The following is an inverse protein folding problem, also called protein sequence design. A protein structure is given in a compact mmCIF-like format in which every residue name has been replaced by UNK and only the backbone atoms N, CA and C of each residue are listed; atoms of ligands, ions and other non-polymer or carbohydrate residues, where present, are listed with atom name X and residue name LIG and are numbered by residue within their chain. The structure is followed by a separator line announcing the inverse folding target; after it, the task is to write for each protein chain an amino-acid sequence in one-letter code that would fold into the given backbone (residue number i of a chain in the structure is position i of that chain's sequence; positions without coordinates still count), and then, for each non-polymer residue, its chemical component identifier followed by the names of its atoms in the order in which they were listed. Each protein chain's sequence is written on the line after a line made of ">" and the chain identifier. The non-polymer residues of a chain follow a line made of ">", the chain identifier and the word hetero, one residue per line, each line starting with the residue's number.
data_IF_901919952102
#
_entry.id   IF_901919952102
#
_cell.length_a   1.000
_cell.length_b   1.000
_cell.length_c   1.000
_cell.angle_alpha   90.00
_cell.angle_beta   90.00
_cell.angle_gamma   90.00
#
_symmetry.space_group_name_H-M   'P 1'
#
loop_
_entity.id
_entity.type
_entity.pdbx_description
1 polymer ?
#
# COMPACT_ATOMS: atom_id res chain seq x y z
N UNK A 1 79.79 -23.75 50.73
CA UNK A 1 80.29 -25.09 50.35
C UNK A 1 78.82 -25.86 49.97
N UNK A 2 78.29 -25.99 48.63
CA UNK A 2 77.05 -25.73 47.98
C UNK A 2 76.42 -27.46 47.99
N UNK A 3 75.12 -27.64 48.44
CA UNK A 3 74.44 -28.63 48.44
C UNK A 3 73.20 -28.47 47.51
N UNK A 4 73.22 -29.07 45.96
CA UNK A 4 71.77 -28.75 45.01
C UNK A 4 71.36 -29.95 45.63
N UNK A 5 69.80 -30.14 45.64
CA UNK A 5 68.59 -30.56 46.01
C UNK A 5 68.12 -30.47 44.55
N UNK A 6 68.24 -31.70 43.89
CA UNK A 6 67.07 -31.72 42.63
C UNK A 6 66.03 -32.29 43.23
N UNK A 7 65.15 -31.23 42.85
CA UNK A 7 63.46 -31.21 43.13
C UNK A 7 62.49 -32.27 41.67
N UNK A 8 62.52 -33.16 42.14
CA UNK A 8 62.10 -34.08 40.46
C UNK A 8 59.95 -34.00 40.26
N UNK A 9 59.86 -32.87 39.49
CA UNK A 9 58.41 -32.96 39.70
C UNK A 9 57.72 -33.89 38.48
N UNK A 10 56.95 -34.52 39.01
CA UNK A 10 56.46 -35.99 38.34
C UNK A 10 55.25 -35.30 37.31
N UNK A 11 55.17 -34.96 36.36
CA UNK A 11 54.18 -34.80 35.56
C UNK A 11 53.02 -35.60 35.12
N UNK A 12 52.03 -35.77 35.94
CA UNK A 12 50.57 -36.23 35.76
C UNK A 12 50.03 -36.18 34.50
N UNK A 13 50.04 -36.84 33.52
CA UNK A 13 49.31 -36.46 32.36
C UNK A 13 48.16 -36.66 32.89
N UNK A 14 47.21 -35.77 33.03
CA UNK A 14 45.67 -35.84 32.50
C UNK A 14 45.19 -36.10 31.47
N UNK A 15 44.68 -37.00 31.26
CA UNK A 15 43.89 -37.50 29.98
C UNK A 15 42.59 -36.80 29.85
N UNK A 16 42.49 -35.24 29.36
CA UNK A 16 41.38 -34.43 28.54
C UNK A 16 40.46 -35.57 27.49
N UNK A 17 39.52 -36.08 28.33
CA UNK A 17 38.54 -36.69 27.23
C UNK A 17 37.62 -36.06 26.59
N UNK A 18 38.32 -35.34 25.10
CA UNK A 18 37.25 -34.69 24.40
C UNK A 18 35.83 -35.31 24.08
N UNK A 19 34.67 -34.54 24.73
CA UNK A 19 33.35 -34.64 24.44
C UNK A 19 33.04 -34.33 23.00
N UNK A 20 32.74 -35.16 21.72
CA UNK A 20 31.81 -34.89 20.80
C UNK A 20 30.87 -33.76 20.89
N UNK A 21 31.24 -32.46 21.09
CA UNK A 21 29.94 -31.50 21.03
C UNK A 21 29.53 -31.68 20.06
N UNK A 22 27.81 -32.06 19.94
CA UNK A 22 26.68 -32.42 18.77
C UNK A 22 26.96 -30.36 18.71
N UNK A 23 27.73 -30.32 17.55
CA UNK A 23 27.33 -28.85 16.63
C UNK A 23 25.93 -29.19 15.91
N UNK A 24 24.84 -29.01 16.68
CA UNK A 24 23.55 -29.17 15.99
C UNK A 24 23.80 -27.96 15.12
N UNK A 25 24.22 -28.12 14.01
CA UNK A 25 23.54 -27.46 12.32
C UNK A 25 22.44 -26.93 12.69
N UNK A 26 22.45 -25.38 12.81
CA UNK A 26 21.64 -24.58 12.41
C UNK A 26 21.54 -24.72 10.73
N UNK A 27 20.71 -26.09 10.07
CA UNK A 27 20.37 -25.68 8.91
C UNK A 27 19.38 -24.58 8.95
N UNK A 28 20.21 -23.81 7.99
CA UNK A 28 19.57 -22.36 7.72
C UNK A 28 17.84 -23.03 6.78
N UNK A 29 16.59 -23.15 7.47
CA UNK A 29 15.87 -23.45 6.57
C UNK A 29 15.87 -22.75 5.21
N UNK A 30 15.79 -23.46 4.41
CA UNK A 30 15.27 -23.17 3.35
C UNK A 30 14.59 -22.09 3.22
N UNK A 31 14.98 -20.74 2.99
CA UNK A 31 13.98 -19.56 2.50
C UNK A 31 12.83 -20.29 1.03
N UNK A 32 12.26 -20.94 1.45
CA UNK A 32 10.95 -21.41 0.41
C UNK A 32 10.70 -19.88 0.22
N UNK A 33 10.41 -20.05 -1.04
CA UNK A 33 9.29 -18.44 -1.34
C UNK A 33 8.32 -18.29 -0.64
N UNK A 34 8.06 -17.35 0.76
CA UNK A 34 7.20 -17.16 1.26
C UNK A 34 5.89 -17.16 -0.37
N UNK A 35 4.97 -17.72 0.13
CA UNK A 35 3.47 -17.50 -0.66
C UNK A 35 2.45 -17.27 0.03
N UNK A 36 1.51 -16.16 -0.19
CA UNK A 36 0.60 -16.16 0.62
C UNK A 36 -0.33 -15.12 0.14
N UNK A 37 -1.13 -14.37 0.96
CA UNK A 37 -2.45 -13.38 1.16
C UNK A 37 -2.42 -12.17 2.09
N UNK A 38 -2.44 -11.21 1.89
CA UNK A 38 -2.90 -10.00 2.55
C UNK A 38 -3.84 -9.18 2.41
N UNK A 39 -4.93 -9.50 3.08
CA UNK A 39 -5.72 -8.09 3.31
C UNK A 39 -5.59 -7.14 4.04
N UNK A 40 -5.88 -5.80 3.52
CA UNK A 40 -5.58 -4.70 3.39
C UNK A 40 -7.14 -3.66 3.53
N UNK A 41 -7.23 -2.79 4.55
CA UNK A 41 -8.30 -1.85 4.69
C UNK A 41 -6.87 -0.34 4.02
N UNK A 42 -7.58 0.37 2.71
CA UNK A 42 -6.97 1.26 2.00
C UNK A 42 -7.97 2.05 2.10
N UNK A 43 -8.03 3.07 3.16
CA UNK A 43 -8.39 4.52 3.77
C UNK A 43 -7.82 6.04 3.23
N UNK A 44 -8.58 7.02 2.80
CA UNK A 44 -8.26 8.36 2.01
C UNK A 44 -8.88 8.96 3.23
N UNK A 45 -8.01 9.79 3.91
CA UNK A 45 -8.69 11.06 5.08
C UNK A 45 -8.53 12.26 3.89
N UNK A 46 -9.63 13.07 3.91
CA UNK A 46 -10.10 14.02 3.37
C UNK A 46 -9.74 15.69 4.16
N UNK A 47 -9.08 16.19 4.38
CA UNK A 47 -8.91 17.45 4.89
C UNK A 47 -9.54 18.56 4.53
N UNK A 48 -10.91 17.90 5.41
CA UNK A 48 -12.12 19.21 4.97
C UNK A 48 -12.78 19.32 6.48
N UNK A 49 -13.26 20.37 7.20
CA UNK A 49 -14.12 20.66 8.50
C UNK A 49 -15.77 20.16 7.65
N UNK A 50 -16.60 18.82 7.98
CA UNK A 50 -17.91 18.89 7.81
C UNK A 50 -18.65 19.40 8.95
N UNK A 51 -19.60 20.20 8.65
CA UNK A 51 -20.26 20.80 9.81
C UNK A 51 -21.19 20.03 10.24
N UNK A 52 -21.46 20.11 11.63
CA UNK A 52 -22.38 18.83 12.23
C UNK A 52 -23.51 18.39 11.76
N UNK A 53 -24.55 19.55 11.47
CA UNK A 53 -25.71 19.60 10.50
C UNK A 53 -25.40 18.26 9.06
N UNK A 54 -23.93 18.09 8.84
CA UNK A 54 -23.85 16.92 7.56
C UNK A 54 -23.34 15.85 8.18
N UNK A 55 -23.15 15.35 9.52
CA UNK A 55 -23.16 14.32 10.19
C UNK A 55 -22.86 12.99 8.91
N UNK A 56 -24.46 12.85 9.05
CA UNK A 56 -24.91 12.11 8.07
C UNK A 56 -24.03 11.60 6.75
N UNK A 57 -23.99 12.80 6.16
CA UNK A 57 -22.91 12.60 4.96
C UNK A 57 -21.67 12.98 5.05
N UNK A 58 -20.92 13.01 6.42
CA UNK A 58 -19.28 12.45 6.45
C UNK A 58 -19.07 11.29 6.72
N UNK A 59 -20.08 10.94 7.52
CA UNK A 59 -20.04 8.94 7.37
C UNK A 59 -20.36 8.28 6.15
N UNK A 60 -20.97 8.76 5.25
CA UNK A 60 -20.84 8.21 3.95
C UNK A 60 -19.74 8.59 2.83
N UNK A 61 -19.40 9.53 3.28
CA UNK A 61 -18.44 10.31 2.75
C UNK A 61 -17.04 9.24 3.59
N UNK A 62 -16.83 9.07 4.48
CA UNK A 62 -15.63 8.00 5.24
C UNK A 62 -16.29 6.49 4.54
N UNK A 63 -17.06 6.60 4.38
CA UNK A 63 -17.74 4.68 4.05
C UNK A 63 -16.98 4.74 2.90
N UNK A 64 -17.16 6.22 2.00
CA UNK A 64 -16.72 5.43 0.32
C UNK A 64 -15.40 5.91 0.18
N UNK A 65 -14.80 6.63 0.72
CA UNK A 65 -13.35 6.58 1.27
C UNK A 65 -12.51 5.39 1.53
N UNK A 66 -13.11 4.22 1.71
CA UNK A 66 -12.26 2.97 2.44
C UNK A 66 -12.57 2.00 1.52
N UNK A 67 -11.60 0.74 0.84
CA UNK A 67 -11.83 0.16 0.24
C UNK A 67 -10.84 -1.24 0.59
N UNK A 68 -11.25 -2.45 0.70
CA UNK A 68 -10.56 -3.58 1.22
C UNK A 68 -10.04 -4.35 -0.58
N UNK A 69 -8.94 -4.33 -0.12
CA UNK A 69 -8.10 -4.98 -1.15
C UNK A 69 -7.25 -5.72 -0.60
N UNK A 70 -6.91 -7.32 -1.39
CA UNK A 70 -5.82 -8.31 -1.11
C UNK A 70 -4.98 -8.47 -2.00
N UNK A 71 -3.84 -7.96 -1.54
CA UNK A 71 -2.75 -8.38 -2.03
C UNK A 71 -2.05 -10.03 -1.80
N UNK A 72 -1.82 -10.52 -3.10
CA UNK A 72 -1.01 -11.89 -3.31
C UNK A 72 0.16 -11.80 -3.89
N UNK A 73 1.05 -12.72 -3.10
CA UNK A 73 2.57 -12.68 -3.31
C UNK A 73 3.07 -14.01 -3.58
N UNK A 74 4.20 -14.17 -3.92
CA UNK A 74 5.26 -15.07 -4.15
C UNK A 74 6.18 -14.46 -4.05
N UNK A 75 7.46 -15.43 -4.27
CA UNK A 75 9.06 -14.87 -3.84
C UNK A 75 9.58 -13.92 -4.98
N UNK A 76 8.86 -13.85 -6.27
CA UNK A 76 9.07 -13.28 -7.53
C UNK A 76 7.68 -12.49 -7.77
N UNK A 77 7.22 -12.25 -7.35
CA UNK A 77 5.88 -11.16 -7.61
C UNK A 77 4.95 -10.80 -6.59
N UNK A 78 3.85 -9.73 -7.05
CA UNK A 78 2.55 -9.54 -6.72
C UNK A 78 1.91 -8.89 -7.25
N UNK A 79 0.12 -9.47 -6.86
CA UNK A 79 -0.42 -8.18 -7.47
C UNK A 79 -1.81 -7.99 -6.23
N UNK A 80 -1.99 -6.63 -6.16
CA UNK A 80 -2.86 -6.11 -5.63
C UNK A 80 -4.51 -5.64 -6.12
N UNK A 81 -5.28 -6.52 -5.78
CA UNK A 81 -6.94 -6.20 -6.32
C UNK A 81 -7.61 -5.74 -5.19
N UNK A 82 -9.37 -5.16 -5.90
CA UNK A 82 -9.95 -5.31 -4.65
C UNK A 82 -10.24 -6.68 -4.38
N UNK A 83 -10.83 -6.59 -3.07
CA UNK A 83 -11.35 -7.43 -2.43
C UNK A 83 -12.54 -7.96 -3.04
N UNK A 84 -12.81 -9.17 -3.28
CA UNK A 84 -13.99 -9.76 -3.88
C UNK A 84 -15.15 -10.31 -3.19
N UNK A 85 -14.74 -10.43 -1.45
CA UNK A 85 -15.70 -10.50 -1.33
C UNK A 85 -16.54 -9.35 -0.63
N UNK A 86 -15.71 -8.18 -0.30
CA UNK A 86 -16.59 -6.90 -0.06
C UNK A 86 -17.09 -6.64 -1.23
N UNK A 87 -16.82 -6.57 -2.59
CA UNK A 87 -17.62 -6.13 -4.06
C UNK A 87 -18.92 -6.77 -4.04
N UNK A 88 -19.06 -8.18 -3.52
CA UNK A 88 -20.65 -9.00 -3.61
C UNK A 88 -21.29 -8.48 -2.31
N UNK A 89 -20.34 -8.24 -0.88
CA UNK A 89 -21.31 -7.49 -0.27
C UNK A 89 -22.40 -6.49 -0.28
N UNK A 90 -21.33 -5.38 -1.09
CA UNK A 90 -21.96 -4.26 -1.38
C UNK A 90 -22.94 -4.27 -1.60
N UNK A 91 -24.19 -3.36 -1.34
CA UNK A 91 -25.84 -3.34 -1.82
C UNK A 91 -25.21 -2.94 -3.12
N UNK A 92 -25.64 -3.83 -3.97
CA UNK A 92 -26.49 -3.24 -5.76
C UNK A 92 -27.39 -2.24 -5.63
N UNK A 93 -27.24 -1.23 -6.00
CA UNK A 93 -27.82 -0.11 -6.05
C UNK A 93 -28.75 0.04 -7.21
N UNK A 94 -29.95 -0.58 -7.11
CA UNK A 94 -31.01 -0.48 -8.11
C UNK A 94 -31.16 1.10 -8.69
N UNK A 95 -31.28 0.93 -10.11
CA UNK A 95 -31.82 2.47 -10.57
C UNK A 95 -32.49 3.68 -10.54
N UNK A 96 -33.31 3.32 -8.84
CA UNK A 96 -34.47 4.00 -8.49
C UNK A 96 -34.48 4.89 -7.42
N UNK A 97 -33.59 5.12 -6.94
CA UNK A 97 -33.89 5.71 -5.49
C UNK A 97 -33.02 7.05 -5.12
N UNK A 98 -32.87 8.08 -6.34
CA UNK A 98 -31.52 9.01 -6.42
C UNK A 98 -32.80 10.41 -5.28
N UNK A 99 -32.92 10.46 -4.23
CA UNK A 99 -33.33 11.61 -3.86
C UNK A 99 -32.02 13.14 -4.73
N UNK A 100 -33.04 14.18 -4.40
CA UNK A 100 -32.27 14.95 -5.02
C UNK A 100 -30.99 15.82 -3.57
N UNK A 101 -30.99 15.24 -2.73
CA UNK A 101 -29.81 15.03 -1.45
C UNK A 101 -29.21 14.19 -1.97
N UNK A 102 -29.09 13.46 -2.52
CA UNK A 102 -28.36 12.10 -2.98
C UNK A 102 -27.28 12.70 -3.87
N UNK A 103 -27.83 13.59 -4.99
CA UNK A 103 -27.11 14.21 -6.18
C UNK A 103 -26.81 15.03 -5.62
N UNK A 104 -27.12 15.61 -4.79
CA UNK A 104 -25.86 17.20 -4.18
C UNK A 104 -24.47 16.45 -3.17
N UNK A 105 -25.17 15.16 -2.58
CA UNK A 105 -23.85 14.63 -1.61
C UNK A 105 -22.69 14.25 -2.97
N UNK A 106 -23.28 13.25 -3.62
CA UNK A 106 -22.15 12.99 -4.97
C UNK A 106 -21.73 13.65 -5.83
N UNK A 107 -22.11 14.67 -5.92
CA UNK A 107 -21.62 16.33 -6.99
C UNK A 107 -20.69 16.56 -5.51
N UNK A 108 -20.78 16.29 -4.28
CA UNK A 108 -19.95 17.28 -3.55
C UNK A 108 -18.45 16.52 -3.20
N UNK A 109 -18.71 14.82 -2.86
CA UNK A 109 -17.67 13.65 -2.89
C UNK A 109 -17.18 13.90 -4.02
N UNK A 110 -17.67 13.70 -5.65
CA UNK A 110 -16.79 13.75 -6.39
C UNK A 110 -16.29 15.14 -6.63
N UNK A 111 -16.61 16.56 -6.18
CA UNK A 111 -15.70 17.86 -5.69
C UNK A 111 -14.44 17.19 -4.81
N UNK A 112 -14.60 16.69 -3.96
CA UNK A 112 -13.80 16.43 -2.67
C UNK A 112 -12.58 14.80 -3.61
N UNK A 113 -13.00 14.19 -4.03
CA UNK A 113 -11.98 13.37 -5.10
C UNK A 113 -11.59 14.17 -5.89
N UNK A 114 -11.90 15.19 -6.60
CA UNK A 114 -11.27 15.91 -7.88
C UNK A 114 -10.43 17.02 -7.40
N UNK A 115 -10.57 17.47 -5.70
CA UNK A 115 -9.41 18.43 -5.53
C UNK A 115 -8.11 17.48 -4.40
N UNK A 116 -8.59 16.55 -4.49
CA UNK A 116 -7.74 15.47 -4.27
C UNK A 116 -6.81 14.80 -4.91
N UNK A 117 -7.22 14.48 -6.16
CA UNK A 117 -6.65 14.00 -7.16
C UNK A 117 -5.32 14.43 -7.56
N UNK A 118 -5.28 15.65 -7.48
CA UNK A 118 -4.06 15.84 -7.37
C UNK A 118 -2.75 15.86 -6.38
N UNK A 119 -2.94 14.88 -5.32
CA UNK A 119 -2.01 14.58 -4.10
C UNK A 119 -1.64 13.10 -4.19
N UNK A 120 -2.55 12.09 -4.53
CA UNK A 120 -2.21 10.60 -4.85
C UNK A 120 -2.71 10.11 -5.57
N UNK A 121 -2.02 9.77 -6.78
CA UNK A 121 -1.73 8.66 -7.65
C UNK A 121 -2.60 7.02 -7.37
N UNK A 122 -2.88 6.91 -6.06
CA UNK A 122 -3.63 6.12 -5.76
C UNK A 122 -4.79 5.77 -5.28
N UNK A 123 -5.54 6.98 -5.72
CA UNK A 123 -7.09 6.63 -5.52
C UNK A 123 -7.91 5.77 -6.34
N UNK A 124 -7.53 6.27 -7.40
CA UNK A 124 -8.16 5.52 -9.01
C UNK A 124 -7.06 3.71 -9.17
N UNK A 125 -6.48 3.10 -8.25
CA UNK A 125 -5.75 2.25 -8.32
C UNK A 125 -6.68 0.71 -8.00
N UNK A 126 -6.84 0.26 -9.59
CA UNK A 126 -8.02 -1.65 -9.33
C UNK A 126 -7.17 -2.28 -9.07
N UNK A 127 -5.75 -2.85 -9.76
CA UNK A 127 -4.72 -3.45 -9.83
C UNK A 127 -3.65 -3.31 -9.76
N UNK A 128 -2.63 -3.69 -8.76
CA UNK A 128 -0.95 -3.25 -9.13
C UNK A 128 -0.52 -4.94 -9.01
N UNK A 129 0.10 -4.97 -10.19
CA UNK A 129 0.76 -6.25 -10.66
C UNK A 129 2.66 -6.11 -10.07
N UNK A 130 3.28 -6.35 -9.46
CA UNK A 130 4.95 -5.69 -9.51
C UNK A 130 5.82 -7.48 -9.82
N UNK A 131 6.70 -7.53 -10.50
CA UNK A 131 7.86 -8.29 -10.88
C UNK A 131 8.87 -7.67 -10.07
N UNK A 132 9.50 -8.57 -9.09
CA UNK A 132 10.72 -8.31 -8.44
C UNK A 132 11.74 -8.43 -8.92
N UNK A 133 11.51 -9.20 -10.40
CA UNK A 133 13.16 -9.67 -10.50
C UNK A 133 13.63 -8.44 -12.00
N UNK A 134 12.21 -8.29 -12.62
CA UNK A 134 12.77 -7.09 -13.71
C UNK A 134 12.53 -6.07 -12.96
N UNK A 135 12.00 -5.63 -11.66
CA UNK A 135 11.34 -4.53 -11.25
C UNK A 135 9.82 -3.45 -12.05
N UNK A 136 9.50 -4.36 -12.56
CA UNK A 136 8.10 -4.03 -14.09
C UNK A 136 7.00 -4.09 -13.24
N UNK A 137 6.28 -2.84 -13.69
CA UNK A 137 4.59 -2.73 -12.81
C UNK A 137 3.99 -2.61 -13.99
N UNK A 138 2.79 -3.19 -13.38
CA UNK A 138 1.57 -2.57 -14.14
C UNK A 138 0.48 -2.95 -13.73
N UNK A 139 -0.30 -1.40 -13.69
CA UNK A 139 -1.74 -1.09 -13.11
C UNK A 139 -2.52 -0.72 -13.57
N UNK A 140 -3.62 -1.20 -13.19
CA UNK A 140 -5.32 -0.99 -13.86
C UNK A 140 -5.62 0.06 -12.96
N UNK A 141 -5.86 1.30 -13.64
CA UNK A 141 -6.49 2.63 -13.16
C UNK A 141 -8.20 3.14 -14.05
N UNK A 142 -8.92 3.27 -12.97
CA UNK A 142 -10.19 3.86 -13.58
C UNK A 142 -10.21 5.40 -13.18
N UNK A 143 -10.38 6.29 -14.65
CA UNK A 143 -10.54 7.55 -13.89
C UNK A 143 -11.63 8.10 -15.12
N UNK A 144 -12.70 8.93 -14.57
CA UNK A 144 -13.72 9.00 -15.54
C UNK A 144 -14.68 7.96 -16.14
N UNK A 145 -14.51 6.78 -15.31
CA UNK A 145 -15.35 5.61 -16.23
C UNK A 145 -14.90 4.77 -17.37
N UNK A 146 -13.32 5.38 -17.51
CA UNK A 146 -12.25 4.69 -18.17
C UNK A 146 -11.52 4.37 -17.80
N UNK A 147 -11.03 2.75 -18.17
CA UNK A 147 -10.29 2.07 -17.51
C UNK A 147 -8.28 2.30 -18.21
N UNK A 148 -7.62 2.17 -17.43
CA UNK A 148 -6.11 2.38 -18.05
C UNK A 148 -5.49 1.45 -17.77
N UNK A 149 -4.78 0.75 -18.59
CA UNK A 149 -3.50 -0.33 -18.27
C UNK A 149 -2.13 0.42 -18.36
N UNK A 150 -1.58 0.13 -17.66
CA UNK A 150 0.03 1.72 -17.11
C UNK A 150 1.12 0.60 -16.98
N UNK A 151 1.81 0.19 -17.78
CA UNK A 151 3.09 -0.85 -17.87
C UNK A 151 4.17 0.78 -17.23
N UNK A 152 5.29 0.06 -17.02
CA UNK A 152 6.24 0.55 -16.66
C UNK A 152 7.65 0.19 -15.67
N UNK A 153 8.17 0.94 -15.20
CA UNK A 153 9.40 0.54 -13.92
C UNK A 153 8.79 0.80 -12.31
N UNK A 154 8.54 0.39 -12.03
CA UNK A 154 8.10 0.67 -10.43
C UNK A 154 9.32 1.77 -9.96
N UNK A 155 8.78 2.52 -9.34
CA UNK A 155 9.65 3.80 -8.37
C UNK A 155 10.40 2.82 -7.86
N UNK A 156 11.87 3.41 -7.64
CA UNK A 156 12.36 3.10 -6.63
C UNK A 156 12.61 3.91 -4.77
N UNK A 157 12.22 3.23 -4.09
CA UNK A 157 12.18 4.22 -2.58
C UNK A 157 13.55 4.42 -2.06
N UNK A 158 13.63 5.80 -2.05
CA UNK A 158 14.93 5.71 -0.87
C UNK A 158 14.82 5.84 0.83
N UNK A 159 14.54 4.07 1.11
CA UNK A 159 14.26 4.03 2.51
C UNK A 159 15.23 4.45 3.32
N UNK A 160 14.80 4.89 4.70
CA UNK A 160 15.75 5.34 5.81
C UNK A 160 14.59 4.16 7.07
N UNK A 161 15.58 3.23 7.12
CA UNK A 161 14.88 2.16 8.46
C UNK A 161 15.02 2.89 9.68
N UNK A 162 14.01 3.11 10.39
CA UNK A 162 14.04 3.52 11.89
C UNK A 162 14.15 2.55 12.77
N UNK A 163 14.44 3.17 13.84
CA UNK A 163 15.04 2.41 15.22
C UNK A 163 13.13 2.05 16.48
N UNK A 164 12.26 2.02 15.52
CA UNK A 164 11.04 1.89 16.34
C UNK A 164 10.79 0.99 15.80
N UNK A 165 10.26 -0.37 16.76
CA UNK A 165 9.75 -1.63 16.72
C UNK A 165 8.40 -1.53 17.20
N UNK A 166 7.19 -2.42 16.80
CA UNK A 166 6.17 -3.09 17.68
C UNK A 166 5.22 -3.99 16.64
N UNK A 167 4.98 -4.83 18.07
CA UNK A 167 4.10 -6.06 17.52
C UNK A 167 2.77 -5.81 16.38
N UNK A 168 2.03 -6.10 15.50
CA UNK A 168 1.07 -5.86 14.53
C UNK A 168 0.64 -7.11 13.50
N UNK A 169 -0.41 -7.46 14.00
CA UNK A 169 -0.85 -9.16 13.90
C UNK A 169 0.18 -10.04 13.76
N UNK A 170 0.16 -10.07 15.42
CA UNK A 170 1.18 -10.76 15.73
C UNK A 170 3.02 -11.07 15.22
N UNK A 171 3.58 -9.86 14.01
CA UNK A 171 4.62 -9.65 12.99
C UNK A 171 5.33 -8.77 14.04
N UNK A 172 6.53 -9.00 14.65
CA UNK A 172 7.41 -7.36 14.72
C UNK A 172 7.56 -7.43 13.53
N UNK A 173 7.05 -5.61 13.18
CA UNK A 173 7.36 -4.31 12.53
C UNK A 173 7.95 -3.68 12.60
N UNK A 174 8.48 -3.21 11.82
CA UNK A 174 9.55 -1.88 11.70
C UNK A 174 9.69 -0.67 11.17
N UNK A 175 9.81 0.64 11.26
CA UNK A 175 9.41 1.34 10.87
C UNK A 175 10.64 1.98 9.63
N UNK A 176 10.11 2.14 8.25
CA UNK A 176 10.71 2.91 7.64
C UNK A 176 10.17 3.84 6.67
N UNK A 177 10.89 5.35 6.76
CA UNK A 177 10.32 6.45 5.83
C UNK A 177 10.93 6.56 4.43
N UNK A 178 10.16 7.18 3.85
CA UNK A 178 11.02 7.56 2.33
C UNK A 178 10.17 8.82 2.38
N UNK A 179 11.13 9.95 1.10
CA UNK A 179 10.43 10.94 -0.28
C UNK A 179 10.20 10.42 -0.85
N UNK A 180 9.24 10.51 -1.60
CA UNK A 180 9.11 10.64 -2.85
C UNK A 180 7.93 11.45 -3.49
N UNK A 181 8.48 12.09 -4.94
CA UNK A 181 8.05 13.20 -5.14
C UNK A 181 7.30 14.30 -4.62
N UNK A 182 7.96 14.80 -3.21
CA UNK A 182 7.54 15.61 -2.55
C UNK A 182 6.48 15.00 -1.71
N UNK A 183 6.00 13.37 -1.53
CA UNK A 183 5.42 13.05 -0.61
C UNK A 183 5.71 12.26 0.23
N UNK A 184 5.49 12.19 1.80
CA UNK A 184 6.32 11.94 2.68
C UNK A 184 5.83 10.39 2.89
N UNK A 185 6.69 9.55 3.12
CA UNK A 185 6.26 7.67 2.90
C UNK A 185 6.38 7.39 4.30
N UNK A 186 5.32 6.85 5.20
CA UNK A 186 6.08 5.63 6.39
C UNK A 186 5.38 4.47 5.61
N UNK A 187 6.38 3.55 5.93
CA UNK A 187 6.27 1.78 6.30
C UNK A 187 6.28 1.47 7.48
N UNK A 188 5.58 0.62 7.85
CA UNK A 188 5.77 -0.37 9.11
C UNK A 188 5.87 -1.88 8.11
N UNK A 189 7.11 -2.61 8.49
CA UNK A 189 7.23 -3.89 7.45
C UNK A 189 7.98 -4.66 8.24
N UNK A 190 7.63 -6.31 8.09
CA UNK A 190 7.82 -7.00 8.90
C UNK A 190 9.30 -8.05 7.98
N UNK A 191 10.48 -8.36 8.84
CA UNK A 191 11.42 -9.26 8.19
C UNK A 191 11.15 -11.11 8.62
N UNK A 192 10.05 -10.71 9.19
CA UNK A 192 9.47 -12.29 9.07
C UNK A 192 9.03 -12.95 8.08
N UNK A 193 8.46 -11.81 7.17
CA UNK A 193 8.32 -12.19 5.97
C UNK A 193 9.10 -11.50 4.76
N UNK A 194 9.78 -12.90 4.48
CA UNK A 194 11.10 -12.00 3.81
C UNK A 194 10.93 -11.46 2.11
N UNK A 195 9.22 -10.76 1.91
CA UNK A 195 8.96 -10.72 0.48
C UNK A 195 8.97 -9.23 0.25
N UNK A 196 9.69 -8.48 -0.76
CA UNK A 196 9.82 -7.31 -0.83
C UNK A 196 8.33 -6.72 -1.70
N UNK A 197 7.65 -7.07 -0.77
CA UNK A 197 6.01 -6.82 -1.57
C UNK A 197 5.55 -5.34 -0.32
N UNK A 198 4.56 -4.98 -0.72
CA UNK A 198 3.65 -3.95 -0.22
C UNK A 198 2.84 -3.20 -1.13
N UNK A 199 1.84 -2.28 -0.51
CA UNK A 199 0.34 -2.25 -1.59
C UNK A 199 0.60 -1.63 -2.24
N UNK A 200 0.21 -1.65 -3.63
CA UNK A 200 0.00 -1.18 -5.39
C UNK A 200 1.63 -1.10 -5.66
N UNK A 201 1.99 0.21 -5.94
CA UNK A 201 3.92 0.27 -6.04
C UNK A 201 4.61 0.38 -5.71
N UNK A 202 4.47 0.33 -3.89
CA UNK A 202 5.36 0.69 -2.64
C UNK A 202 5.84 -0.82 -2.22
N UNK A 203 7.12 -0.78 -1.93
CA UNK A 203 8.14 -1.67 -1.44
C UNK A 203 9.46 -1.54 -1.83
N UNK A 204 10.39 -2.97 -1.82
CA UNK A 204 11.70 -2.74 -1.96
C UNK A 204 12.43 -2.56 -0.49
N UNK A 205 11.56 -2.64 0.45
CA UNK A 205 11.94 -3.23 2.06
C UNK A 205 12.30 -4.55 2.15
N UNK A 206 12.91 -4.98 3.21
CA UNK A 206 13.80 -6.39 3.59
C UNK A 206 12.58 -7.14 3.84
N UNK A 207 11.33 -7.11 3.55
CA UNK A 207 9.98 -7.50 4.15
C UNK A 207 9.13 -7.09 3.57
N UNK A 208 7.68 -7.77 3.98
CA UNK A 208 6.56 -7.32 3.90
C UNK A 208 5.75 -5.74 4.06
N UNK A 209 5.33 -4.94 3.57
CA UNK A 209 4.89 -4.01 4.28
C UNK A 209 3.31 -4.32 4.99
N UNK A 210 2.98 -3.98 6.17
CA UNK A 210 1.79 -4.45 6.70
C UNK A 210 0.94 -3.29 7.13
N UNK A 211 1.40 -1.82 7.25
CA UNK A 211 1.29 -0.79 7.26
C UNK A 211 1.69 0.49 6.04
N UNK A 212 1.00 1.13 5.74
CA UNK A 212 1.56 2.08 4.52
C UNK A 212 0.87 3.52 4.99
N UNK A 213 1.56 4.79 4.98
CA UNK A 213 0.49 5.90 5.15
C UNK A 213 1.70 6.70 4.28
N UNK A 214 0.97 7.91 3.82
CA UNK A 214 1.73 8.67 3.01
C UNK A 214 0.51 10.20 3.50
N UNK A 215 1.72 11.04 3.50
CA UNK A 215 1.46 12.70 3.45
C UNK A 215 0.50 12.96 5.17
N UNK A 216 1.07 12.58 5.99
CA UNK A 216 0.44 12.27 7.55
C UNK A 216 -0.40 11.51 7.74
N UNK A 217 -0.75 10.32 6.64
CA UNK A 217 -2.54 9.42 6.81
C UNK A 217 -3.50 10.25 5.77
N UNK A 218 -2.98 10.99 4.72
CA UNK A 218 -3.95 11.29 3.78
C UNK A 218 -4.68 10.03 2.66
N UNK A 219 -3.38 9.22 2.75
CA UNK A 219 -3.73 8.10 2.30
C UNK A 219 -2.99 7.02 3.68
N UNK A 220 -3.86 6.12 3.51
CA UNK A 220 -3.31 4.93 4.55
C UNK A 220 -3.79 3.51 4.03
N UNK A 221 -2.67 2.56 3.85
CA UNK A 221 -3.10 0.97 4.03
C UNK A 221 -3.08 0.39 4.98
N UNK A 222 -3.85 -0.05 5.53
CA UNK A 222 -3.11 -1.36 6.77
C UNK A 222 -3.81 -2.88 7.01
N UNK A 223 -3.17 -3.43 6.65
CA UNK A 223 -3.61 -5.00 6.91
C UNK A 223 -4.19 -5.03 8.01
N UNK A 224 -5.57 -5.99 7.67
CA UNK A 224 -6.42 -6.60 8.60
C UNK A 224 -6.09 -8.27 8.63
N UNK A 225 -5.37 -8.40 7.81
CA UNK A 225 -4.78 -10.36 8.10
C UNK A 225 -3.98 -10.76 6.72
N UNK A 226 -3.02 -11.47 7.58
CA UNK A 226 -2.30 -12.21 6.68
C UNK A 226 -2.01 -13.48 6.79
N UNK A 227 -2.20 -14.37 5.70
CA UNK A 227 -2.34 -15.70 5.69
C UNK A 227 -1.43 -16.34 5.00
N UNK A 228 -0.52 -16.97 5.27
CA UNK A 228 1.23 -17.97 4.41
C UNK A 228 0.81 -19.17 4.15
N UNK A 229 -0.57 -19.90 4.13
CA UNK A 229 -0.62 -20.91 3.98
C UNK A 229 -0.68 -21.33 2.23
N UNK A 230 -0.53 -20.43 1.33
CA UNK A 230 0.10 -20.40 -0.09
C UNK A 230 -1.70 -19.82 -0.46
N UNK A 231 -1.74 -19.86 -1.71
CA UNK A 231 -2.46 -19.28 -2.84
C UNK A 231 -3.48 -20.08 -3.22
N UNK A 232 -3.32 -21.55 -3.14
CA UNK A 232 -4.14 -22.85 -3.79
C UNK A 232 -3.90 -22.59 -5.32
N UNK A 233 -4.83 -22.64 -5.88
CA UNK A 233 -5.06 -22.47 -7.34
C UNK A 233 -4.97 -21.15 -8.52
N UNK A 234 -4.59 -19.94 -7.60
CA UNK A 234 -4.63 -18.88 -7.74
C UNK A 234 -3.40 -18.46 -7.92
N UNK A 235 -3.39 -17.94 -9.51
CA UNK A 235 -2.31 -17.49 -10.28
C UNK A 235 -2.08 -15.70 -10.37
N UNK A 236 -1.05 -15.65 -10.12
CA UNK A 236 -0.55 -14.06 -9.80
C UNK A 236 0.17 -13.69 -11.43
N UNK A 237 -0.86 -13.06 -11.76
CA UNK A 237 -0.62 -12.38 -13.53
C UNK A 237 -0.71 -11.24 -13.60
N UNK A 238 0.17 -10.42 -14.54
CA UNK A 238 -0.12 -9.00 -14.79
C UNK A 238 -1.81 -8.80 -15.57
N UNK A 239 -2.74 -7.74 -14.87
CA UNK A 239 -3.81 -7.30 -15.52
C UNK A 239 -3.89 -7.52 -17.27
N UNK A 240 -4.40 -7.55 -17.81
CA UNK A 240 -4.05 -7.32 -19.51
C UNK A 240 -6.25 -6.02 -19.67
N UNK A 241 -6.66 -5.83 -18.99
CA UNK A 241 -7.76 -4.92 -19.20
C UNK A 241 -7.64 -3.21 -19.06
N UNK A 242 -7.98 -2.75 -20.14
CA UNK A 242 -7.79 -1.29 -20.23
C UNK A 242 -7.37 -0.63 -21.34
N UNK A 243 -7.23 0.51 -21.69
CA UNK A 243 -6.15 1.10 -22.27
C UNK A 243 -4.99 1.25 -22.30
N UNK A 244 -4.30 0.93 -23.22
CA UNK A 244 -2.83 0.64 -22.87
C UNK A 244 -2.26 2.10 -23.03
N UNK A 245 -1.50 2.80 -22.42
CA UNK A 245 -1.03 3.99 -21.93
C UNK A 245 0.51 3.93 -21.20
N UNK A 246 1.64 4.90 -21.68
CA UNK A 246 2.40 5.36 -20.29
C UNK A 246 2.01 5.90 -19.53
N UNK A 247 2.54 5.72 -18.18
CA UNK A 247 2.14 6.35 -16.84
C UNK A 247 2.37 8.24 -17.43
N UNK A 248 2.89 8.66 -18.51
CA UNK A 248 3.24 10.00 -18.79
C UNK A 248 1.79 10.42 -19.40
N UNK A 249 2.02 9.84 -20.27
CA UNK A 249 0.24 9.76 -21.21
C UNK A 249 -0.76 9.45 -19.84
N UNK A 250 -1.05 8.53 -19.36
CA UNK A 250 -1.83 8.79 -18.29
C UNK A 250 -2.16 10.00 -17.37
N UNK A 251 -0.99 10.63 -16.75
CA UNK A 251 -1.35 11.80 -15.91
C UNK A 251 -1.05 12.91 -16.80
N UNK A 252 -1.10 12.99 -17.89
CA UNK A 252 -1.08 14.15 -19.02
C UNK A 252 -3.24 13.85 -19.58
N UNK A 253 -3.47 13.12 -19.54
CA UNK A 253 -4.76 12.69 -19.49
C UNK A 253 -5.50 13.16 -18.41
N UNK A 254 -5.18 12.98 -17.34
CA UNK A 254 -5.08 12.93 -15.60
C UNK A 254 -5.69 15.05 -15.89
N UNK A 255 -4.40 15.42 -15.91
CA UNK A 255 -4.40 16.92 -15.95
C UNK A 255 -4.85 17.86 -17.28
N UNK A 256 -4.93 17.65 -18.03
CA UNK A 256 -5.83 17.71 -19.02
C UNK A 256 -7.42 18.22 -18.52
N UNK A 257 -7.75 16.55 -17.93
CA UNK A 257 -9.22 16.78 -17.85
C UNK A 257 -9.48 17.63 -16.22
N UNK A 258 -8.40 17.89 -15.77
CA UNK A 258 -8.80 18.21 -14.00
C UNK A 258 -9.08 19.77 -14.91
N UNK A 259 -8.07 20.51 -15.96
CA UNK A 259 -8.06 21.83 -16.10
C UNK A 259 -9.37 22.22 -16.97
N UNK A 260 -9.94 21.14 -17.95
CA UNK A 260 -11.10 21.32 -18.55
C UNK A 260 -12.17 21.82 -17.52
N UNK A 261 -12.43 21.06 -16.58
CA UNK A 261 -13.60 20.91 -15.71
C UNK A 261 -13.39 21.88 -14.55
N UNK A 262 -12.16 22.75 -14.06
CA UNK A 262 -12.20 24.22 -13.83
C UNK A 262 -12.34 25.48 -14.66
N UNK A 263 -11.96 24.73 -15.54
CA UNK A 263 -12.18 25.92 -16.63
C UNK A 263 -13.52 26.24 -16.77
N UNK A 264 -14.60 25.23 -17.12
CA UNK A 264 -15.79 25.42 -17.03
C UNK A 264 -16.32 25.63 -15.89
N UNK A 265 -16.10 25.04 -14.74
CA UNK A 265 -16.51 25.93 -13.34
C UNK A 265 -16.67 27.61 -13.28
N UNK A 266 -14.87 28.19 -13.94
CA UNK A 266 -15.00 29.45 -13.75
C UNK A 266 -15.84 30.40 -14.45
N UNK A 267 -16.16 29.74 -15.73
CA UNK A 267 -17.07 30.26 -16.78
C UNK A 267 -18.92 29.96 -16.08
N UNK A 268 -18.98 29.27 -15.24
CA UNK A 268 -19.98 29.29 -14.91
C UNK A 268 -20.55 30.33 -13.90
N UNK A 269 -19.69 31.13 -12.95
CA UNK A 269 -19.99 31.72 -12.03
C UNK A 269 -19.30 33.35 -12.51
N UNK A 270 -19.08 33.46 -13.94
CA UNK A 270 -18.93 34.77 -14.21
C UNK A 270 -20.70 35.39 -15.24
N UNK A 271 -21.76 34.23 -14.81
CA UNK A 271 -22.58 35.01 -15.87
C UNK A 271 -23.36 34.84 -15.06
N UNK A 272 -24.09 35.69 -13.53
CA UNK A 272 -25.05 36.69 -13.17
C UNK A 272 -24.23 37.88 -12.56
N UNK A 273 -24.68 38.38 -13.26
CA UNK A 273 -24.94 39.86 -13.15
C UNK A 273 -26.24 40.16 -12.77
N UNK A 274 -26.43 40.46 -11.18
CA UNK A 274 -27.75 40.59 -10.32
C UNK A 274 -28.37 41.84 -11.17
N UNK A 275 -29.08 42.10 -12.47
CA UNK A 275 -30.11 42.70 -12.84
C UNK A 275 -31.29 43.03 -11.85
N UNK A 276 -31.37 43.86 -10.70
CA UNK A 276 -31.41 44.25 -9.72
C UNK A 276 -32.33 45.12 -10.48
N UNK A 277 -33.70 45.42 -11.52
CA UNK A 277 -34.33 46.43 -11.28
C UNK A 277 -35.37 46.83 -10.45
N UNK A 278 -35.15 47.90 -10.30
CA UNK A 278 -35.39 49.10 -9.18
C UNK A 278 -37.34 49.47 -10.19
N UNK A 279 -38.22 49.58 -9.47
CA UNK A 279 -39.73 49.66 -9.97
C UNK A 279 -40.20 49.44 -8.76
#
# INVERSE_FOLDING_TARGET
>A
MSTRRRFQRRFQLFLLATLPGALGGFAPAALGAQTGHVHYLRSVQYDFEVPERWAALRDRIAAQSSASMVLLFDGSRSIMTPDPDEEEAAPRRGPGDSDRTDRRALGMALRLRMASASRSDQEDLLQAYVDFASGAITETREFMGRTFLISGDRPTYQWKLGTEQREFLGFMVQQATAVHDGSEIEAWFTPQIPVQAGPGQYGGLPGLILVLSLDGGHLLYSATEVNLEGLGDVEIAPPTDGEMVTRQEYEAIVAEKIEEIRATRGAGNRRRPFEGGLR
#
